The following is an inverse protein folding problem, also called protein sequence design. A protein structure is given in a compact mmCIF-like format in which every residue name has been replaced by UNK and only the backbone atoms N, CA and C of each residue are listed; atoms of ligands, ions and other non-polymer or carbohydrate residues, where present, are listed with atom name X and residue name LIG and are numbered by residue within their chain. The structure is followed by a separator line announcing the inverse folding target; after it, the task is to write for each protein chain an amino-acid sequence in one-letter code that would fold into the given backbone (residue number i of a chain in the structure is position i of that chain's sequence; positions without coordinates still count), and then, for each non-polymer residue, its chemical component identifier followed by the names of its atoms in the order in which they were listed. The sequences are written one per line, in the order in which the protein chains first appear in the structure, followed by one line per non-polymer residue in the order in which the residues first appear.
data_IF_334986234598
#
_entry.id   IF_334986234598
#
_cell.length_a   1.000
_cell.length_b   1.000
_cell.length_c   1.000
_cell.angle_alpha   90.00
_cell.angle_beta   90.00
_cell.angle_gamma   90.00
#
_symmetry.space_group_name_H-M   'P 1'
#
loop_
_entity.id
_entity.type
_entity.pdbx_description
1 polymer ?
#
# COMPACT_ATOMS: atom_id res chain seq x y z
N UNK A 1 19.53 -1.27 11.30
CA UNK A 1 18.67 -1.27 10.83
C UNK A 1 18.51 0.59 11.31
N UNK A 2 18.61 0.70 12.11
CA UNK A 2 18.52 2.31 12.75
C UNK A 2 19.43 3.29 12.42
N UNK A 3 20.54 3.43 11.94
CA UNK A 3 21.81 3.74 11.16
C UNK A 3 21.49 3.88 9.42
N UNK A 4 20.96 3.26 9.06
CA UNK A 4 20.05 2.63 7.55
C UNK A 4 19.03 3.59 7.54
N UNK A 5 17.60 3.69 8.62
CA UNK A 5 16.88 4.80 8.67
C UNK A 5 17.16 5.89 8.95
N UNK A 6 18.83 6.19 9.55
CA UNK A 6 18.83 7.54 9.17
C UNK A 6 19.54 7.77 8.61
N UNK A 7 20.36 6.73 7.90
CA UNK A 7 20.92 7.39 6.33
C UNK A 7 19.88 7.66 5.33
N UNK A 8 19.00 6.83 5.39
CA UNK A 8 17.90 7.18 3.99
C UNK A 8 17.06 8.11 4.35
N UNK A 9 16.42 8.74 5.73
CA UNK A 9 15.32 8.81 5.85
C UNK A 9 15.30 10.46 6.62
N UNK A 10 16.76 10.16 7.55
CA UNK A 10 17.05 11.56 8.09
C UNK A 10 16.88 12.86 7.47
N UNK A 11 17.22 12.92 5.89
CA UNK A 11 16.78 14.31 4.86
C UNK A 11 15.36 14.47 4.87
N UNK A 12 14.22 13.49 4.38
CA UNK A 12 12.75 12.87 4.17
C UNK A 12 12.34 14.07 5.53
N UNK A 13 12.63 13.05 6.99
CA UNK A 13 12.60 13.32 8.24
C UNK A 13 12.91 15.06 8.70
N UNK A 14 14.37 15.78 7.92
CA UNK A 14 14.96 16.87 8.61
C UNK A 14 13.93 17.52 7.90
N UNK A 15 13.16 17.62 6.83
CA UNK A 15 12.24 18.43 6.06
C UNK A 15 10.94 18.79 6.84
N UNK A 16 10.31 17.66 7.21
CA UNK A 16 9.27 17.60 7.90
C UNK A 16 9.54 18.43 9.53
N UNK A 17 10.82 18.14 9.92
CA UNK A 17 10.87 18.60 11.24
C UNK A 17 10.95 20.07 11.21
N UNK A 18 11.68 20.57 10.19
CA UNK A 18 11.84 21.88 10.13
C UNK A 18 10.86 22.34 9.65
N UNK A 19 9.64 21.92 8.76
CA UNK A 19 8.51 22.69 8.46
C UNK A 19 7.54 22.91 9.65
N UNK A 20 7.68 21.87 10.72
CA UNK A 20 6.71 21.94 11.74
C UNK A 20 7.40 22.21 13.23
N UNK A 21 8.42 23.10 13.17
CA UNK A 21 9.47 23.21 14.20
C UNK A 21 8.57 24.85 14.95
N UNK A 22 8.04 24.79 15.80
CA UNK A 22 7.27 25.66 16.24
C UNK A 22 5.97 25.85 16.20
N UNK A 23 5.21 24.84 15.55
CA UNK A 23 4.42 24.44 15.01
C UNK A 23 3.78 23.65 16.42
N UNK A 24 1.79 24.10 16.44
CA UNK A 24 1.56 23.21 17.33
C UNK A 24 1.06 21.93 17.46
N UNK A 25 1.16 21.10 16.40
CA UNK A 25 1.41 19.96 15.98
C UNK A 25 2.81 19.34 15.70
N UNK A 26 2.51 17.72 16.12
CA UNK A 26 3.92 17.08 16.10
C UNK A 26 3.62 16.99 14.39
N UNK A 27 4.78 17.03 13.26
CA UNK A 27 4.56 17.32 11.87
C UNK A 27 4.44 15.64 11.35
N UNK A 28 4.50 15.11 10.74
CA UNK A 28 4.16 13.92 10.08
C UNK A 28 4.07 14.27 8.57
N UNK A 29 4.15 12.80 7.85
CA UNK A 29 3.88 12.74 6.39
C UNK A 29 4.21 11.22 6.13
N UNK A 30 3.19 10.74 5.42
CA UNK A 30 3.29 9.33 4.25
C UNK A 30 4.37 9.24 3.74
N UNK A 31 5.05 8.98 4.18
CA UNK A 31 6.74 8.83 3.23
C UNK A 31 6.39 7.66 2.47
N UNK A 32 7.10 7.59 0.68
CA UNK A 32 7.16 6.14 0.11
C UNK A 32 8.06 5.75 0.38
N UNK A 33 8.73 4.70 1.18
CA UNK A 33 9.19 3.70 2.09
C UNK A 33 9.43 2.19 1.57
N UNK A 34 8.96 2.42 0.31
CA UNK A 34 8.79 0.96 -0.35
C UNK A 34 9.77 0.26 -0.97
N UNK A 35 10.83 0.96 -1.47
CA UNK A 35 12.19 0.53 -1.57
C UNK A 35 13.11 0.31 -0.31
N UNK A 36 12.56 1.11 0.98
CA UNK A 36 13.32 1.07 2.16
C UNK A 36 13.00 -0.10 2.80
N UNK A 37 11.65 -0.66 2.80
CA UNK A 37 11.22 -1.31 3.16
C UNK A 37 11.54 -2.56 2.75
N UNK A 38 11.63 -2.86 1.48
CA UNK A 38 11.99 -3.95 0.63
C UNK A 38 13.74 -4.19 1.17
N UNK A 39 14.17 -3.57 1.10
CA UNK A 39 15.61 -3.25 1.42
C UNK A 39 15.66 -3.87 3.18
N UNK A 40 14.90 -3.62 3.83
CA UNK A 40 14.90 -3.89 5.63
C UNK A 40 14.45 -5.08 5.47
N UNK A 41 13.64 -5.54 4.57
CA UNK A 41 13.08 -7.15 4.54
C UNK A 41 13.79 -8.07 4.12
N UNK A 42 15.11 -7.69 3.69
CA UNK A 42 16.05 -8.65 3.08
C UNK A 42 16.74 -8.96 4.65
N UNK A 43 16.89 -8.09 5.46
CA UNK A 43 17.84 -8.28 6.96
C UNK A 43 16.97 -8.27 8.12
N UNK A 44 15.43 -7.69 8.06
CA UNK A 44 14.86 -8.18 9.19
C UNK A 44 13.31 -8.42 8.76
N UNK A 45 12.75 -9.18 9.74
CA UNK A 45 11.55 -9.77 8.96
C UNK A 45 10.40 -8.56 9.61
N UNK A 46 9.22 -8.32 8.98
CA UNK A 46 7.58 -7.74 8.96
C UNK A 46 7.25 -7.98 10.16
N UNK A 47 7.72 -9.03 10.86
CA UNK A 47 6.70 -9.45 12.22
C UNK A 47 7.89 -8.21 13.59
N UNK A 48 9.11 -8.41 13.02
CA UNK A 48 10.55 -7.62 14.22
C UNK A 48 10.39 -6.12 13.76
N UNK A 49 10.14 -5.66 12.47
CA UNK A 49 9.50 -4.25 11.65
C UNK A 49 8.17 -3.74 12.92
N UNK A 50 7.00 -4.53 12.69
CA UNK A 50 5.77 -4.35 13.35
C UNK A 50 6.35 -3.98 14.63
N UNK A 51 6.97 -5.10 15.55
CA UNK A 51 7.49 -5.00 17.32
C UNK A 51 8.00 -3.66 17.23
N UNK A 52 8.94 -3.41 16.46
CA UNK A 52 9.88 -2.17 16.81
C UNK A 52 8.93 -1.16 16.51
N UNK A 53 8.08 -0.86 15.37
CA UNK A 53 7.12 0.44 15.43
C UNK A 53 6.48 0.43 16.52
N UNK A 54 5.98 -0.65 17.36
CA UNK A 54 4.88 -0.80 18.13
C UNK A 54 5.40 -0.41 19.49
N UNK A 55 6.88 -0.89 19.64
CA UNK A 55 7.38 -0.48 20.83
C UNK A 55 7.95 0.78 21.04
N UNK A 56 8.16 1.97 19.76
CA UNK A 56 8.27 3.08 19.84
C UNK A 56 7.00 3.82 19.40
N UNK A 57 5.77 3.39 19.41
CA UNK A 57 4.67 3.99 19.54
C UNK A 57 3.74 3.86 21.21
N UNK A 58 3.82 2.97 21.85
CA UNK A 58 3.55 2.61 22.80
C UNK A 58 4.58 2.80 24.25
N UNK A 59 5.80 3.13 23.85
CA UNK A 59 6.81 3.68 24.34
C UNK A 59 6.15 5.18 25.18
N UNK A 60 6.64 5.52 26.89
CA UNK A 60 6.13 6.78 27.60
C UNK A 60 7.41 7.87 26.63
N UNK A 61 7.19 9.29 27.18
CA UNK A 61 8.28 10.73 26.74
C UNK A 61 8.32 10.49 27.81
N UNK A 62 9.91 10.89 28.02
CA UNK A 62 10.71 10.50 26.63
C UNK A 62 11.08 9.52 26.50
N UNK A 63 11.38 9.03 25.28
CA UNK A 63 11.87 7.82 24.58
C UNK A 63 12.32 7.04 25.81
N UNK A 64 12.21 5.77 26.77
CA UNK A 64 13.39 4.90 27.43
C UNK A 64 14.96 5.22 26.98
N UNK A 65 16.00 5.01 27.52
CA UNK A 65 17.44 4.96 27.17
C UNK A 65 17.26 3.51 25.94
N UNK A 66 17.74 3.30 25.57
CA UNK A 66 18.05 1.78 24.67
C UNK A 66 18.79 1.99 23.27
N UNK A 67 19.39 1.09 23.21
CA UNK A 67 20.35 0.62 22.12
C UNK A 67 19.87 1.14 20.63
N UNK A 68 18.81 1.92 20.53
CA UNK A 68 18.31 2.21 19.45
C UNK A 68 18.40 4.14 19.56
N UNK A 69 18.03 4.70 20.62
CA UNK A 69 18.35 6.10 20.76
C UNK A 69 20.18 6.17 20.86
N UNK A 70 20.82 5.23 21.64
CA UNK A 70 22.13 5.13 22.15
C UNK A 70 23.07 5.04 20.23
N UNK A 71 21.98 4.26 19.55
CA UNK A 71 22.98 4.16 18.10
C UNK A 71 22.81 5.42 17.50
N UNK A 72 22.05 6.83 17.89
CA UNK A 72 21.77 7.65 17.17
C UNK A 72 22.71 9.00 17.92
N UNK A 73 22.66 8.54 18.73
CA UNK A 73 23.20 9.99 19.96
C UNK A 73 24.98 10.39 19.60
N UNK A 74 25.32 9.85 18.68
CA UNK A 74 26.80 10.30 18.18
C UNK A 74 26.30 11.20 17.10
N UNK A 75 25.53 10.83 16.11
CA UNK A 75 24.86 11.83 15.11
C UNK A 75 23.67 12.66 15.29
N UNK A 76 23.13 13.01 16.61
CA UNK A 76 21.48 13.29 16.66
C UNK A 76 21.72 13.89 18.17
N UNK A 77 21.53 14.86 18.15
CA UNK A 77 21.14 15.03 20.04
C UNK A 77 20.12 14.57 20.03
N UNK A 78 19.53 14.33 21.84
CA UNK A 78 18.86 13.16 22.14
C UNK A 78 17.52 13.54 22.21
N UNK A 79 17.05 14.89 21.80
CA UNK A 79 15.19 15.73 21.57
C UNK A 79 15.49 15.08 20.02
N UNK A 80 16.51 14.96 19.06
CA UNK A 80 16.58 15.15 17.37
C UNK A 80 16.21 13.54 17.25
N UNK A 81 16.85 12.73 17.83
CA UNK A 81 17.08 10.81 18.17
C UNK A 81 15.93 11.15 18.24
N UNK A 82 14.95 11.17 19.35
CA UNK A 82 13.82 10.88 20.22
C UNK A 82 12.44 10.90 19.05
N UNK A 83 12.46 12.35 18.48
CA UNK A 83 11.82 12.86 17.74
C UNK A 83 12.01 12.14 15.66
N UNK A 84 12.99 11.76 15.68
CA UNK A 84 13.58 11.06 14.42
C UNK A 84 12.66 9.14 14.64
N UNK A 85 13.13 8.82 16.01
CA UNK A 85 12.24 7.41 16.19
C UNK A 85 10.98 7.38 15.98
N UNK A 86 10.01 8.89 16.82
CA UNK A 86 8.70 8.83 16.95
C UNK A 86 8.22 8.54 15.19
N UNK A 87 9.17 9.62 14.30
CA UNK A 87 8.58 9.61 13.01
C UNK A 87 8.52 7.89 12.40
N UNK A 88 9.68 7.72 12.39
CA UNK A 88 9.69 6.40 12.23
C UNK A 88 8.39 5.37 12.21
N UNK A 89 8.22 5.21 14.27
CA UNK A 89 7.26 4.48 14.39
C UNK A 89 5.98 4.75 13.19
N UNK A 90 5.60 5.91 13.16
CA UNK A 90 4.62 6.58 12.80
C UNK A 90 4.35 6.21 11.12
N UNK A 91 5.42 6.38 10.48
CA UNK A 91 5.58 5.68 9.23
C UNK A 91 5.50 4.49 8.90
N UNK A 92 6.05 3.65 9.99
CA UNK A 92 6.10 2.10 9.57
C UNK A 92 4.57 1.49 9.98
N UNK A 93 3.82 2.30 10.93
CA UNK A 93 2.41 2.02 11.23
C UNK A 93 1.58 2.15 10.12
N UNK A 94 1.65 3.11 9.20
CA UNK A 94 1.07 3.37 7.88
C UNK A 94 1.37 2.66 6.71
N UNK A 95 2.59 2.07 6.91
CA UNK A 95 3.01 1.33 5.90
C UNK A 95 2.77 -0.14 6.22
N UNK A 96 2.83 -0.46 7.39
CA UNK A 96 2.88 -2.25 7.91
C UNK A 96 1.19 -2.19 7.86
N UNK A 97 0.48 -1.35 8.29
CA UNK A 97 -0.81 -1.19 8.03
C UNK A 97 -1.68 -2.26 8.94
N UNK A 98 -0.84 -2.80 10.32
CA UNK A 98 -1.69 -3.83 10.96
C UNK A 98 -2.82 -3.16 12.38
N UNK A 99 -3.50 -3.76 11.97
CA UNK A 99 -4.72 -3.33 13.59
C UNK A 99 -4.29 -2.80 14.60
N UNK A 100 -3.08 -4.16 15.00
CA UNK A 100 -2.11 -3.64 15.97
C UNK A 100 -1.46 -2.23 16.61
N UNK A 101 -1.14 -2.40 14.90
CA UNK A 101 0.01 -0.76 14.52
C UNK A 101 -0.66 0.42 14.55
N UNK A 102 -2.06 0.48 14.08
CA UNK A 102 -2.87 1.41 13.55
C UNK A 102 -3.73 2.05 15.02
N UNK A 103 -3.66 0.77 15.88
CA UNK A 103 -4.18 1.10 17.41
C UNK A 103 -3.21 1.54 18.11
N UNK A 104 -1.71 1.15 17.88
CA UNK A 104 -0.57 1.57 18.74
C UNK A 104 -0.57 3.27 18.63
N UNK A 105 -0.62 3.57 17.11
CA UNK A 105 -1.08 4.86 16.77
C UNK A 105 -1.94 6.10 17.11
N UNK A 106 -3.13 5.21 17.15
CA UNK A 106 -4.47 6.07 18.05
C UNK A 106 -3.97 6.40 19.40
N UNK A 107 -3.56 5.55 20.14
CA UNK A 107 -2.80 5.77 21.47
C UNK A 107 -2.21 6.78 21.68
N UNK A 108 -0.80 6.19 20.80
CA UNK A 108 0.22 7.65 20.98
C UNK A 108 -0.22 9.34 20.44
N UNK A 109 -0.97 9.14 19.33
CA UNK A 109 -1.93 10.32 19.16
C UNK A 109 -2.62 11.33 20.11
N UNK A 110 -3.44 10.45 21.40
CA UNK A 110 -3.74 10.70 21.95
C UNK A 110 -3.60 11.39 23.10
N UNK A 111 -1.88 11.17 23.34
CA UNK A 111 -0.64 11.36 24.58
C UNK A 111 0.38 12.37 23.75
N UNK A 112 0.29 12.06 22.57
CA UNK A 112 1.94 13.12 22.30
C UNK A 112 1.89 14.19 22.77
N UNK A 113 3.20 14.78 22.32
CA UNK A 113 3.44 15.90 22.77
C UNK A 113 4.85 16.60 22.07
N UNK A 114 4.70 17.38 21.10
CA UNK A 114 3.64 17.85 20.49
C UNK A 114 2.05 17.02 20.03
N UNK A 115 0.78 17.07 19.90
CA UNK A 115 0.02 16.64 19.72
C UNK A 115 -0.03 16.53 18.22
N UNK A 116 -0.21 14.73 17.51
CA UNK A 116 -0.36 14.98 16.25
C UNK A 116 -1.73 15.76 15.53
N UNK A 117 -1.31 16.18 14.44
CA UNK A 117 -2.66 17.23 13.81
C UNK A 117 -3.48 15.76 13.72
N UNK A 118 -5.08 16.23 13.86
CA UNK A 118 -6.03 15.00 13.81
C UNK A 118 -6.69 14.96 12.37
N UNK A 119 -6.49 16.34 11.51
CA UNK A 119 -6.67 16.12 10.22
C UNK A 119 -5.84 14.96 9.39
N UNK A 120 -4.48 15.76 9.52
CA UNK A 120 -3.33 14.44 8.61
C UNK A 120 -3.82 13.12 9.12
N UNK A 121 -4.06 13.21 10.87
CA UNK A 121 -4.22 11.27 11.31
C UNK A 121 -5.31 11.07 10.70
N UNK A 122 -6.72 11.72 10.35
CA UNK A 122 -7.93 10.88 9.54
C UNK A 122 -7.93 10.75 8.21
N UNK A 123 -6.90 11.89 7.39
CA UNK A 123 -6.72 11.54 6.36
C UNK A 123 -5.73 9.93 6.23
N UNK A 124 -4.88 9.92 6.96
CA UNK A 124 -3.79 8.94 6.54
C UNK A 124 -4.39 7.38 7.09
N UNK A 125 -5.37 7.50 8.38
CA UNK A 125 -6.06 6.34 7.99
C UNK A 125 -7.06 5.84 6.83
N UNK A 126 -7.79 6.90 5.69
CA UNK A 126 -8.37 6.47 5.25
C UNK A 126 -7.47 5.48 3.77
N UNK A 127 -6.32 6.58 3.62
CA UNK A 127 -5.33 5.58 3.49
C UNK A 127 -4.68 4.36 3.33
N UNK A 128 -4.54 3.72 4.70
CA UNK A 128 -4.75 2.89 5.32
C UNK A 128 -5.30 1.51 5.35
N UNK A 129 -6.95 2.17 4.95
CA UNK A 129 -8.21 1.71 5.26
C UNK A 129 -9.45 1.95 4.27
N UNK A 130 -10.48 1.02 4.47
CA UNK A 130 -11.58 2.02 3.54
C UNK A 130 -12.13 3.10 4.61
N UNK A 131 -12.80 4.40 4.35
CA UNK A 131 -13.44 5.35 4.69
C UNK A 131 -13.97 4.75 6.11
N UNK A 132 -14.97 4.26 5.92
CA UNK A 132 -15.73 2.88 6.75
C UNK A 132 -15.35 2.81 8.21
N UNK A 133 -14.20 1.78 7.65
CA UNK A 133 -13.44 1.32 8.49
C UNK A 133 -12.06 2.36 9.18
N UNK A 134 -11.68 3.32 8.75
CA UNK A 134 -11.03 4.44 9.18
C UNK A 134 -11.59 4.98 10.45
N UNK A 135 -13.43 5.58 10.04
CA UNK A 135 -14.28 5.90 10.84
C UNK A 135 -14.52 5.04 12.25
N UNK A 136 -14.33 4.10 12.26
CA UNK A 136 -14.86 2.97 13.27
C UNK A 136 -13.49 2.91 14.25
N UNK A 137 -12.41 3.30 13.60
CA UNK A 137 -11.35 3.37 14.12
C UNK A 137 -11.08 4.42 14.78
N UNK A 138 -11.42 5.79 14.29
CA UNK A 138 -11.08 6.46 14.83
C UNK A 138 -12.39 7.11 16.09
N UNK A 139 -13.63 6.90 15.76
CA UNK A 139 -14.77 6.39 16.96
C UNK A 139 -14.68 5.81 17.95
N UNK A 140 -13.80 4.32 18.10
CA UNK A 140 -13.17 3.82 19.51
C UNK A 140 -11.99 4.11 19.63
N UNK A 141 -11.14 5.50 19.52
CA UNK A 141 -10.04 5.87 19.31
C UNK A 141 -10.45 6.56 21.13
N UNK A 142 -8.88 6.79 21.89
CA UNK A 142 -8.84 7.37 23.09
C UNK A 142 -8.87 9.06 22.49
N UNK A 143 -8.69 9.31 21.34
CA UNK A 143 -8.42 10.72 21.35
C UNK A 143 -10.04 11.62 21.79
N UNK A 144 -9.45 12.78 22.53
CA UNK A 144 -9.92 13.96 23.11
C UNK A 144 -11.58 14.33 21.71
N UNK A 145 -12.20 14.46 22.31
CA UNK A 145 -13.53 14.57 21.39
C UNK A 145 -13.38 15.53 20.15
N UNK A 146 -12.69 16.61 20.60
CA UNK A 146 -12.55 17.81 19.33
C UNK A 146 -11.78 17.14 18.42
N UNK A 147 -10.33 16.57 18.59
CA UNK A 147 -9.33 15.94 18.09
C UNK A 147 -10.22 14.84 16.86
N UNK A 148 -10.81 13.93 17.67
CA UNK A 148 -11.71 12.97 17.00
C UNK A 148 -12.31 13.60 15.94
N UNK A 149 -13.41 14.66 16.50
CA UNK A 149 -13.72 15.07 15.19
C UNK A 149 -14.16 15.63 14.07
N UNK A 150 -12.10 16.59 14.17
CA UNK A 150 -11.49 16.83 13.26
C UNK A 150 -10.86 16.00 12.15
N UNK A 151 -10.88 14.93 13.22
CA UNK A 151 -10.11 13.48 12.70
C UNK A 151 -11.57 12.66 11.64
N UNK A 152 -12.40 12.89 12.22
CA UNK A 152 -13.74 12.14 11.53
C UNK A 152 -13.76 12.78 10.27
N UNK A 153 -13.96 14.45 10.62
CA UNK A 153 -14.12 15.10 9.07
C UNK A 153 -13.45 15.10 8.22
N UNK A 154 -11.98 14.35 7.97
CA UNK A 154 -10.69 14.45 7.68
C UNK A 154 -10.80 12.89 6.57
N UNK A 155 -11.75 11.69 7.33
CA UNK A 155 -11.83 10.55 6.84
C UNK A 155 -12.96 10.44 6.32
N UNK A 156 -13.03 11.34 5.20
CA UNK A 156 -13.67 11.11 3.83
C UNK A 156 -13.15 10.06 2.97
N UNK A 157 -14.21 9.43 2.33
CA UNK A 157 -13.68 8.19 0.75
C UNK A 157 -12.65 9.19 -0.11
N UNK A 158 -11.25 8.34 -0.22
CA UNK A 158 -10.76 9.37 -1.24
C UNK A 158 -11.46 9.31 -2.36
N UNK A 159 -11.28 10.47 -3.11
CA UNK A 159 -11.78 10.83 -4.39
C UNK A 159 -10.97 9.79 -5.63
N UNK A 160 -11.56 8.91 -5.66
CA UNK A 160 -11.04 7.57 -6.49
C UNK A 160 -9.86 7.98 -7.56
N UNK A 161 -8.81 7.11 -6.88
CA UNK A 161 -8.14 7.06 -8.74
C UNK A 161 -9.16 6.28 -9.49
N UNK A 162 -10.01 5.88 -10.54
CA UNK A 162 -10.90 6.23 -11.44
C UNK A 162 -9.84 4.55 -11.73
N UNK A 163 -9.86 3.38 -11.24
CA UNK A 163 -9.35 1.82 -11.16
C UNK A 163 -10.70 1.83 -12.14
N UNK A 164 -10.42 1.14 -13.28
CA UNK A 164 -12.08 0.85 -13.70
C UNK A 164 -11.68 -0.16 -14.66
N UNK A 165 -12.49 -1.22 -14.40
CA UNK A 165 -12.32 -2.72 -14.56
C UNK A 165 -11.75 -3.62 -14.01
N UNK A 166 -11.05 -4.32 -14.50
CA UNK A 166 -10.43 -5.90 -13.70
C UNK A 166 -9.30 -5.61 -13.80
N UNK A 167 -8.39 -6.16 -12.69
CA UNK A 167 -6.89 -6.08 -12.98
C UNK A 167 -6.12 -7.28 -11.83
N UNK A 168 -4.86 -7.78 -12.07
CA UNK A 168 -4.56 -8.36 -11.34
C UNK A 168 -3.36 -8.06 -10.72
N UNK A 169 -2.82 -7.79 -9.35
CA UNK A 169 -1.54 -7.54 -8.58
C UNK A 169 -1.16 -9.38 -7.97
N UNK A 170 0.40 -8.70 -8.46
CA UNK A 170 1.10 -9.98 -7.97
C UNK A 170 2.18 -9.66 -6.76
N UNK A 171 2.61 -10.24 -5.81
CA UNK A 171 3.82 -10.09 -5.36
C UNK A 171 4.91 -10.56 -6.05
N UNK A 172 5.91 -9.96 -5.99
CA UNK A 172 6.95 -10.20 -7.39
C UNK A 172 7.99 -9.56 -7.90
N UNK A 173 8.55 -9.36 -8.11
CA UNK A 173 9.83 -8.73 -9.17
C UNK A 173 8.85 -9.09 -11.11
N UNK A 174 8.50 -8.00 -12.12
CA UNK A 174 8.05 -7.97 -13.39
C UNK A 174 9.01 -9.27 -13.91
N UNK A 175 10.16 -9.68 -13.91
CA UNK A 175 10.15 -10.95 -14.72
C UNK A 175 9.56 -12.09 -13.88
N UNK A 176 9.61 -12.43 -12.41
CA UNK A 176 9.34 -13.57 -11.86
C UNK A 176 7.20 -13.80 -12.57
N UNK A 177 6.68 -12.18 -12.38
CA UNK A 177 5.32 -11.93 -13.30
C UNK A 177 5.48 -12.64 -14.28
N UNK A 178 5.84 -12.45 -15.15
CA UNK A 178 5.95 -13.13 -16.69
C UNK A 178 6.01 -14.44 -17.01
N UNK A 179 7.34 -14.92 -15.79
CA UNK A 179 7.44 -16.31 -16.36
C UNK A 179 6.07 -17.05 -15.34
N UNK A 180 5.68 -16.52 -14.18
CA UNK A 180 4.23 -17.19 -13.95
C UNK A 180 2.50 -17.19 -14.73
N UNK A 181 2.72 -15.54 -15.50
CA UNK A 181 2.04 -15.62 -16.63
C UNK A 181 2.42 -16.58 -17.56
N UNK A 182 3.52 -16.58 -18.43
CA UNK A 182 3.46 -17.88 -19.00
C UNK A 182 3.04 -19.22 -18.83
N UNK A 183 3.58 -19.27 -17.35
CA UNK A 183 2.85 -20.68 -16.82
C UNK A 183 1.76 -20.86 -16.98
N UNK A 184 0.86 -20.02 -16.31
CA UNK A 184 -1.02 -20.17 -15.94
C UNK A 184 -1.31 -19.62 -17.41
N UNK A 185 -1.03 -19.03 -18.51
CA UNK A 185 -1.31 -19.49 -19.87
C UNK A 185 -1.41 -20.30 -20.68
N UNK A 186 -0.60 -21.60 -20.55
CA UNK A 186 -0.61 -22.30 -21.17
C UNK A 186 -1.53 -23.40 -21.63
N UNK A 187 -1.60 -23.60 -22.78
CA UNK A 187 -0.63 -23.75 -23.86
C UNK A 187 -0.56 -22.76 -24.92
N UNK A 188 -0.63 -21.09 -24.21
CA UNK A 188 -0.56 -19.95 -24.95
C UNK A 188 1.51 -19.66 -24.89
N UNK A 189 1.83 -19.10 -25.58
CA UNK A 189 3.22 -18.91 -26.00
C UNK A 189 3.55 -17.98 -26.11
N UNK A 190 4.53 -16.94 -25.68
CA UNK A 190 4.62 -15.34 -25.23
C UNK A 190 5.14 -14.91 -26.64
N UNK A 191 4.77 -13.78 -27.69
CA UNK A 191 4.78 -13.02 -28.78
C UNK A 191 5.31 -11.64 -28.55
N UNK A 192 6.41 -11.47 -29.66
CA UNK A 192 6.99 -10.70 -29.69
C UNK A 192 5.95 -9.18 -29.79
N UNK A 193 5.72 -7.87 -29.10
CA UNK A 193 4.82 -7.03 -28.82
C UNK A 193 4.47 -6.17 -30.32
N UNK A 194 5.78 -6.26 -31.10
CA UNK A 194 5.31 -6.17 -31.98
C UNK A 194 4.46 -6.63 -33.74
N UNK A 195 4.73 -7.94 -32.99
CA UNK A 195 3.88 -8.92 -33.72
C UNK A 195 2.25 -8.82 -33.76
N UNK A 196 2.09 -8.44 -32.01
CA UNK A 196 0.90 -8.39 -31.59
C UNK A 196 -0.41 -7.66 -31.69
N UNK A 197 -0.05 -6.67 -31.77
CA UNK A 197 -0.14 -4.90 -32.69
C UNK A 197 -1.13 -5.34 -33.44
N UNK A 198 -1.37 -6.09 -34.35
CA UNK A 198 -2.08 -6.72 -35.42
C UNK A 198 -2.80 -8.03 -35.62
N UNK A 199 -2.50 -8.66 -34.57
CA UNK A 199 -2.96 -10.11 -34.73
C UNK A 199 -4.02 -10.00 -34.17
N UNK A 200 -5.38 -11.04 -34.40
CA UNK A 200 -7.00 -11.26 -33.84
C UNK A 200 -6.53 -11.41 -32.70
N UNK A 201 -6.26 -13.03 -32.48
CA UNK A 201 -6.42 -13.94 -31.85
C UNK A 201 -5.26 -14.10 -30.58
N UNK A 202 -4.83 -13.04 -29.93
CA UNK A 202 -3.70 -12.55 -29.36
C UNK A 202 -4.31 -11.68 -27.90
N UNK A 203 -3.88 -12.55 -26.84
CA UNK A 203 -4.16 -11.79 -25.25
C UNK A 203 -2.94 -10.88 -25.10
N UNK A 204 -3.18 -9.47 -24.69
CA UNK A 204 -2.22 -8.20 -24.77
C UNK A 204 -2.45 -7.93 -22.98
N UNK A 205 -1.30 -8.42 -22.66
CA UNK A 205 -1.24 -7.76 -20.99
C UNK A 205 -0.52 -6.34 -20.99
N UNK A 206 -0.79 -5.29 -20.01
CA UNK A 206 0.15 -4.16 -19.45
C UNK A 206 1.07 -4.75 -18.11
N UNK A 207 1.67 -5.33 -17.68
CA UNK A 207 2.56 -5.71 -16.75
C UNK A 207 3.32 -3.64 -16.58
N UNK A 208 2.85 -3.22 -15.31
CA UNK A 208 3.11 -2.23 -14.62
C UNK A 208 4.43 -2.19 -13.61
N UNK A 209 5.04 -0.68 -13.28
CA UNK A 209 6.08 -1.08 -12.49
C UNK A 209 5.54 -1.51 -11.10
N UNK A 210 6.53 -2.65 -10.55
CA UNK A 210 6.48 -2.99 -9.32
C UNK A 210 6.21 -1.58 -8.26
N UNK A 211 5.66 -1.73 -7.19
CA UNK A 211 5.10 -0.90 -6.33
C UNK A 211 4.53 -1.43 -4.87
N UNK A 212 5.29 -0.83 -4.05
CA UNK A 212 4.81 -1.24 -2.90
C UNK A 212 5.07 -3.34 -2.47
N UNK A 213 5.99 -3.47 -3.06
CA UNK A 213 6.34 -5.07 -3.33
C UNK A 213 5.22 -5.99 -4.53
N UNK A 214 4.22 -5.54 -5.19
CA UNK A 214 3.36 -5.49 -6.03
C UNK A 214 4.10 -5.00 -7.46
N UNK A 215 3.51 -6.58 -8.40
CA UNK A 215 3.22 -5.50 -9.39
C UNK A 215 1.65 -5.81 -10.49
N UNK A 216 1.77 -4.83 -11.24
CA UNK A 216 -0.13 -5.23 -11.43
C UNK A 216 0.07 -5.28 -13.07
N UNK A 217 -1.06 -6.37 -13.12
CA UNK A 217 -1.07 -6.82 -14.43
C UNK A 217 -2.36 -6.28 -14.84
N UNK A 218 -2.49 -5.79 -16.24
CA UNK A 218 -3.92 -5.29 -17.11
C UNK A 218 -3.84 -6.20 -17.95
N UNK A 219 -5.19 -6.57 -18.37
CA UNK A 219 -5.51 -7.50 -19.99
C UNK A 219 -6.23 -5.91 -20.76
N UNK A 220 -5.91 -6.28 -21.83
CA UNK A 220 -6.96 -5.17 -23.02
C UNK A 220 -8.50 -5.84 -23.05
N UNK A 221 -8.73 -4.10 -22.67
CA UNK A 221 -10.20 -3.94 -22.42
C UNK A 221 -10.94 -4.34 -21.02
N UNK A 222 -9.78 -4.39 -19.89
CA UNK A 222 -9.78 -3.92 -18.73
C UNK A 222 -10.36 -5.11 -18.28
N UNK A 223 -10.69 -6.15 -18.53
CA UNK A 223 -11.71 -7.55 -18.20
C UNK A 223 -10.67 -8.67 -18.19
N UNK A 224 -9.69 -8.27 -17.21
CA UNK A 224 -8.85 -9.71 -16.59
C UNK A 224 -10.04 -10.61 -16.24
N UNK A 225 -10.02 -12.07 -16.12
CA UNK A 225 -10.60 -12.82 -15.44
C UNK A 225 -10.10 -13.38 -14.08
N UNK A 226 -10.97 -13.54 -13.01
CA UNK A 226 -10.54 -14.08 -12.19
C UNK A 226 -10.01 -15.15 -11.68
N UNK A 227 -9.95 -16.39 -12.87
CA UNK A 227 -9.81 -17.22 -13.04
C UNK A 227 -8.22 -17.70 -13.23
N UNK A 228 -7.38 -16.15 -14.39
CA UNK A 228 -6.52 -15.81 -14.61
C UNK A 228 -5.53 -15.90 -13.07
N UNK A 229 -6.43 -15.03 -12.15
CA UNK A 229 -5.66 -14.76 -10.75
C UNK A 229 -5.82 -16.00 -9.98
N UNK A 230 -6.50 -16.89 -10.15
CA UNK A 230 -6.62 -18.12 -9.21
C UNK A 230 -5.09 -19.07 -10.23
N UNK A 231 -5.15 -19.29 -12.11
CA UNK A 231 -4.05 -20.00 -12.20
C UNK A 231 -2.94 -19.39 -11.64
N UNK A 232 -2.89 -18.01 -11.62
CA UNK A 232 -1.48 -17.21 -11.41
C UNK A 232 -1.28 -17.62 -10.19
N UNK A 233 -1.81 -18.17 -9.05
CA UNK A 233 -1.40 -19.02 -7.33
C UNK A 233 -1.14 -19.98 -7.72
N UNK A 234 -2.05 -20.85 -8.25
CA UNK A 234 -1.55 -22.24 -8.81
C UNK A 234 -0.27 -22.47 -9.01
N UNK A 235 -0.14 -21.23 -10.13
CA UNK A 235 1.75 -21.63 -11.06
C UNK A 235 2.37 -21.27 -9.76
N UNK A 236 2.04 -20.94 -8.56
CA UNK A 236 3.73 -20.92 -7.31
C UNK A 236 3.56 -18.95 -7.23
N UNK A 237 2.90 -18.23 -7.83
CA UNK A 237 3.05 -16.87 -6.75
C UNK A 237 2.95 -16.70 -5.23
N UNK A 238 3.38 -16.00 -4.87
CA UNK A 238 3.40 -15.84 -3.38
C UNK A 238 1.94 -15.64 -2.91
N UNK A 239 1.43 -14.37 -3.27
CA UNK A 239 0.66 -13.80 -2.97
C UNK A 239 -0.31 -13.00 -4.46
N UNK A 240 -1.07 -13.33 -4.23
CA UNK A 240 -2.39 -12.47 -5.60
C UNK A 240 -3.58 -12.04 -5.38
N UNK A 241 -3.82 -10.97 -5.93
CA UNK A 241 -5.10 -10.44 -5.59
C UNK A 241 -5.76 -9.77 -6.70
N UNK A 242 -6.69 -10.25 -7.09
CA UNK A 242 -8.17 -9.92 -8.10
C UNK A 242 -8.63 -9.13 -7.62
N UNK A 243 -9.33 -7.78 -8.38
CA UNK A 243 -10.09 -7.02 -8.39
C UNK A 243 -10.53 -6.10 -9.35
N UNK A 244 -11.94 -6.08 -9.69
CA UNK A 244 -12.71 -5.51 -10.55
C UNK A 244 -13.28 -4.26 -9.97
N UNK A 245 -13.72 -3.16 -10.08
CA UNK A 245 -13.71 -1.92 -9.98
C UNK A 245 -14.46 -1.07 -11.20
N UNK A 246 -15.91 -0.10 -10.54
CA UNK A 246 -16.70 0.32 -12.44
C UNK A 246 -16.71 -0.71 -13.03
N UNK A 247 -18.01 -0.11 -13.80
CA UNK A 247 -18.60 -0.66 -15.04
C UNK A 247 -19.95 -1.41 -14.73
N UNK A 248 -20.51 -2.36 -15.37
CA UNK A 248 -22.30 -2.65 -15.20
C UNK A 248 -22.70 -3.26 -13.89
N UNK A 249 -21.50 -4.12 -13.19
CA UNK A 249 -21.23 -4.73 -12.16
C UNK A 249 -20.83 -4.46 -11.07
N UNK A 250 -21.07 -5.11 -9.69
CA UNK A 250 -20.82 -4.70 -8.05
C UNK A 250 -19.19 -5.07 -8.18
N UNK A 251 -18.38 -3.80 -7.31
CA UNK A 251 -17.18 -4.38 -6.97
C UNK A 251 -16.40 -5.00 -6.27
N UNK A 252 -15.77 -6.05 -7.12
CA UNK A 252 -15.47 -7.17 -6.34
C UNK A 252 -13.80 -7.84 -5.94
N UNK A 253 -13.33 -8.56 -4.72
CA UNK A 253 -12.10 -9.16 -5.24
C UNK A 253 -12.33 -10.16 -4.77
N UNK A 254 -10.41 -10.97 -4.86
CA UNK A 254 -10.52 -11.95 -4.40
C UNK A 254 -8.83 -12.25 -4.28
N UNK A 255 -8.64 -12.59 -3.16
CA UNK A 255 -6.51 -12.45 -2.35
C UNK A 255 -6.44 -13.98 -2.49
N UNK A 256 -5.45 -14.14 -2.74
CA UNK A 256 -4.94 -15.71 -2.46
C UNK A 256 -3.25 -15.70 -1.50
N UNK A 257 -2.79 -16.47 -1.04
CA UNK A 257 -1.44 -16.93 -0.10
C UNK A 257 -0.95 -18.13 -0.72
N UNK A 258 -0.32 -18.01 -1.87
CA UNK A 258 -0.33 -19.33 -2.19
C UNK A 258 -1.31 -20.06 -3.03
N UNK A 259 -1.64 -21.06 -2.53
CA UNK A 259 -2.84 -21.92 -4.13
C UNK A 259 -3.87 -21.09 -2.42
N UNK A 260 -4.02 -20.82 -1.44
CA UNK A 260 -5.08 -20.65 -0.48
C UNK A 260 -5.84 -19.26 -0.82
N UNK A 261 -7.33 -18.99 -0.87
CA UNK A 261 -7.99 -18.32 -0.67
C UNK A 261 -8.10 -17.95 0.91
N UNK A 262 -7.57 -16.19 1.06
CA UNK A 262 -7.71 -15.64 2.34
C UNK A 262 -8.75 -14.33 2.57
N UNK A 263 -8.97 -13.88 1.37
CA UNK A 263 -9.87 -12.73 1.38
C UNK A 263 -10.66 -13.03 0.26
N UNK A 264 -12.02 -13.12 0.34
CA UNK A 264 -13.18 -13.20 -1.34
C UNK A 264 -14.30 -11.94 -0.62
N UNK A 265 -15.08 -11.51 -1.67
CA UNK A 265 -16.37 -10.80 -1.43
C UNK A 265 -17.65 -11.43 -0.38
N UNK A 266 -16.98 -12.50 -0.32
CA UNK A 266 -18.14 -12.75 0.82
C UNK A 266 -17.43 -12.74 1.79
N UNK A 267 -16.24 -13.00 2.43
CA UNK A 267 -15.80 -12.80 3.20
C UNK A 267 -15.93 -10.82 3.95
N UNK A 268 -15.46 -10.20 2.75
CA UNK A 268 -15.69 -9.03 3.01
C UNK A 268 -17.45 -8.54 3.25
N UNK A 269 -18.32 -9.08 2.86
CA UNK A 269 -19.66 -8.96 3.10
C UNK A 269 -19.83 -9.38 4.54
N UNK A 270 -19.66 -10.19 4.98
CA UNK A 270 -19.91 -10.93 6.50
C UNK A 270 -19.23 -10.03 7.03
N UNK A 271 -17.92 -9.23 6.92
CA UNK A 271 -17.37 -8.78 8.15
C UNK A 271 -18.01 -7.22 8.26
N UNK A 272 -18.53 -6.95 6.60
CA UNK A 272 -19.41 -5.58 6.68
C UNK A 272 -21.01 -5.40 7.55
N UNK A 273 -21.46 -6.69 6.70
CA UNK A 273 -22.75 -7.13 7.25
C UNK A 273 -23.49 -6.33 5.89
N UNK A 274 -22.94 -5.76 5.16
CA UNK A 274 -23.50 -4.81 4.03
C UNK A 274 -23.07 -5.51 2.45
N UNK A 275 -23.31 -5.21 1.40
CA UNK A 275 -22.56 -5.32 0.23
C UNK A 275 -21.20 -4.09 0.09
N UNK A 276 -20.23 -5.14 -0.03
CA UNK A 276 -18.89 -3.95 0.01
C UNK A 276 -18.91 -2.87 -1.57
N UNK A 277 -19.00 -1.48 -1.44
CA UNK A 277 -18.75 -0.34 -2.17
C UNK A 277 -17.24 -0.53 -2.13
N UNK A 278 -17.02 0.49 -3.88
CA UNK A 278 -15.56 0.48 -4.49
C UNK A 278 -15.19 0.71 -3.45
N UNK A 279 -14.91 1.64 -2.22
CA UNK A 279 -13.83 2.26 -1.31
C UNK A 279 -13.73 0.94 0.02
N UNK A 280 -14.93 -0.10 0.38
CA UNK A 280 -14.40 -1.34 1.04
C UNK A 280 -13.40 -2.07 0.40
N UNK A 281 -13.79 -2.44 -0.97
CA UNK A 281 -12.62 -3.58 -1.85
C UNK A 281 -11.46 -2.33 -1.69
N UNK A 282 -11.48 -1.43 -2.27
CA UNK A 282 -9.93 -0.91 -2.21
C UNK A 282 -9.32 -0.63 -0.99
N UNK A 283 -10.11 -0.24 0.54
CA UNK A 283 -9.53 -0.26 1.44
C UNK A 283 -9.09 -1.40 1.91
N UNK A 284 -9.63 -2.54 1.71
CA UNK A 284 -9.49 -3.76 1.79
C UNK A 284 -7.79 -4.31 1.26
N UNK A 285 -7.68 -3.95 -0.29
CA UNK A 285 -6.75 -3.98 -0.96
C UNK A 285 -5.46 -3.31 -0.08
N UNK A 286 -5.67 -1.92 0.17
CA UNK A 286 -5.20 -0.96 0.84
C UNK A 286 -4.64 -1.85 2.46
N UNK A 287 -5.37 -2.11 2.99
CA UNK A 287 -5.03 -2.92 4.50
C UNK A 287 -3.90 -4.24 4.22
N UNK A 288 -3.80 -4.89 2.60
CA UNK A 288 -2.77 -5.53 2.80
C UNK A 288 -1.91 -5.04 1.84
N UNK A 289 -1.66 -3.50 1.81
CA UNK A 289 -0.50 -3.02 1.19
C UNK A 289 -0.05 -3.15 -0.66
N UNK A 290 -1.23 -3.84 -1.06
CA UNK A 290 -1.60 -3.64 -2.11
C UNK A 290 -1.67 -2.70 -3.14
N UNK A 291 -2.39 -1.85 -2.79
CA UNK A 291 -2.88 -0.22 -3.76
C UNK A 291 -1.96 0.59 -2.87
N UNK A 292 -1.32 1.56 -4.07
CA UNK A 292 -0.27 2.92 -3.23
C UNK A 292 -1.34 3.80 -2.31
N UNK A 293 -0.87 4.49 -1.73
CA UNK A 293 -1.69 4.86 -0.49
C UNK A 293 -1.96 6.36 -1.05
N UNK A 294 -1.31 7.37 -2.17
CA UNK A 294 -1.72 8.83 -2.51
C UNK A 294 -1.61 9.24 -3.89
N UNK A 295 -2.87 8.88 -4.11
CA UNK A 295 -3.44 9.42 -5.32
C UNK A 295 -3.16 10.86 -5.50
N UNK A 296 -2.69 11.73 -4.41
CA UNK A 296 -2.08 13.16 -4.47
C UNK A 296 -0.73 13.24 -4.75
N UNK A 297 0.12 12.29 -4.51
CA UNK A 297 1.24 12.26 -4.22
C UNK A 297 1.61 12.38 -5.63
N UNK A 298 2.74 12.99 -6.24
CA UNK A 298 3.65 12.93 -7.68
C UNK A 298 3.62 11.74 -8.32
N UNK A 299 3.73 10.13 -7.61
CA UNK A 299 3.89 9.01 -8.46
C UNK A 299 2.87 8.60 -7.90
N UNK A 300 1.81 8.81 -7.08
CA UNK A 300 0.08 8.40 -7.21
C UNK A 300 -0.61 7.88 -8.25
N UNK A 301 -1.41 6.79 -8.08
CA UNK A 301 -2.42 6.31 -9.44
C UNK A 301 -3.32 7.41 -9.90
N UNK A 302 -2.47 7.39 -10.94
CA UNK A 302 -2.89 7.81 -12.48
C UNK A 302 -3.51 6.81 -12.96
N UNK A 303 -5.20 6.88 -13.44
CA UNK A 303 -5.93 6.16 -13.96
C UNK A 303 -5.49 5.01 -14.25
N UNK A 304 -5.92 4.02 -14.03
CA UNK A 304 -5.23 2.28 -14.29
C UNK A 304 -5.95 2.12 -15.23
N UNK A 305 -5.89 2.30 -16.52
CA UNK A 305 -6.47 1.35 -17.44
C UNK A 305 -6.09 1.37 -18.66
N UNK A 306 -5.83 -0.10 -19.46
CA UNK A 306 -5.17 -0.76 -20.46
C UNK A 306 -4.85 1.05 -21.47
N UNK A 307 -5.81 1.13 -22.03
CA UNK A 307 -6.03 2.30 -23.38
C UNK A 307 -5.24 3.23 -22.22
N UNK A 308 -5.53 4.01 -20.87
CA UNK A 308 -4.50 5.35 -20.45
C UNK A 308 -3.20 5.02 -20.36
N UNK A 309 -3.01 3.91 -20.51
CA UNK A 309 -1.04 3.45 -20.24
C UNK A 309 -0.89 3.22 -22.20
N UNK A 310 -1.50 3.04 -23.04
CA UNK A 310 -1.55 2.94 -24.15
C UNK A 310 -0.94 4.39 -24.90
N UNK A 311 -1.29 5.50 -24.82
CA UNK A 311 -1.52 6.72 -24.90
C UNK A 311 -0.11 7.13 -24.27
N UNK A 312 0.49 7.06 -23.64
CA UNK A 312 2.03 7.27 -22.80
C UNK A 312 3.33 6.27 -23.64
N UNK A 313 4.21 7.31 -23.56
CA UNK A 313 5.94 6.18 -24.02
C UNK A 313 5.56 5.01 -22.95
N UNK A 314 5.51 3.80 -22.96
CA UNK A 314 5.65 2.65 -22.25
C UNK A 314 6.20 2.73 -21.50
N UNK A 315 7.62 2.68 -21.82
CA UNK A 315 9.09 2.47 -21.72
C UNK A 315 9.41 3.76 -20.84
N UNK A 316 9.53 4.71 -20.71
CA UNK A 316 9.51 6.05 -20.04
C UNK A 316 8.86 6.19 -18.44
N UNK A 317 7.57 4.94 -18.41
CA UNK A 317 6.84 5.03 -17.17
C UNK A 317 7.11 3.44 -16.80
N UNK A 318 7.98 2.61 -17.06
CA UNK A 318 8.36 1.32 -16.46
C UNK A 318 6.99 0.65 -17.34
N UNK A 319 6.19 0.61 -18.01
CA UNK A 319 5.23 -0.28 -18.53
C UNK A 319 5.95 -1.50 -19.13
N UNK A 320 5.68 -2.72 -18.93
CA UNK A 320 6.00 -3.55 -19.98
C UNK A 320 4.99 -4.13 -20.39
N UNK A 321 5.54 -4.17 -21.69
CA UNK A 321 3.89 -4.82 -22.86
C UNK A 321 3.99 -6.62 -22.84
N UNK A 322 3.04 -7.28 -22.80
CA UNK A 322 3.40 -8.81 -23.19
C UNK A 322 2.16 -8.99 -23.52
N UNK A 323 2.72 -9.72 -24.73
CA UNK A 323 1.24 -10.79 -25.64
C UNK A 323 1.69 -12.21 -25.65
N UNK A 324 0.13 -12.78 -25.87
CA UNK A 324 0.46 -14.77 -26.05
C UNK A 324 -0.36 -14.28 -27.17
N UNK A 325 -0.24 -15.45 -28.04
CA UNK A 325 -0.51 -16.36 -28.88
C UNK A 325 -0.65 -17.84 -28.21
N UNK A 326 -2.06 -18.49 -28.76
CA UNK A 326 -2.14 -19.62 -28.78
C UNK A 326 -0.82 -20.40 -29.34
N UNK A 327 -0.89 -21.77 -28.83
CA UNK A 327 0.34 -22.65 -29.50
C UNK A 327 -0.27 -22.91 -30.94
N UNK A 328 0.80 -22.90 -31.92
CA UNK A 328 0.51 -23.52 -33.18
C UNK A 328 0.29 -25.15 -33.26
#
# INVERSE_FOLDING_TARGET
MVRFLLRRWLRDVGEIWEEGRGGTHFPFADLDLDRDLEELGRVVSATWLEAFARALLDAADPLPSGRALAALSSELEEEAAQWFLRLVGINLAFRLRSDGLLASLLRFAARARPPLDPIRLGRLLVRARSARDARALLEASPLAPEDRARALEAARPLREPRLEGARVHLAGDPNRVRALLAKALRPWTELPWTQATTAPDVRRFLLLRRRGGWSTLLEEGDRLPVTLAEALARAGAKQVAWASFGGEGEPDLVCWEGSRRVLDRADLRERLGEAPCEDDVAGALRARGILDLDPEHPRGEARLGFLANLDRDLRKRGVTPLAFAPAP
#
